data_IF_564990173158
#
_entry.id   IF_564990173158
#
_cell.length_a   1.000
_cell.length_b   1.000
_cell.length_c   1.000
_cell.angle_alpha   90.00
_cell.angle_beta   90.00
_cell.angle_gamma   90.00
#
_symmetry.space_group_name_H-M   'P 1'
#
loop_
_entity.id
_entity.type
_entity.pdbx_description
1 polymer ?
#
# COMPACT_ATOMS: atom_id res chain seq x y z
N UNK A 1 -20.45 53.12 -26.52
CA UNK A 1 -19.26 52.20 -25.72
C UNK A 1 -19.68 51.14 -24.89
N UNK A 2 -20.27 50.60 -25.64
CA UNK A 2 -19.87 48.69 -25.23
C UNK A 2 -19.72 47.50 -26.34
N UNK A 3 -19.19 48.00 -26.98
CA UNK A 3 -18.48 46.48 -27.97
C UNK A 3 -16.87 46.07 -27.17
N UNK A 4 -16.18 47.07 -26.56
CA UNK A 4 -14.99 46.85 -25.63
C UNK A 4 -15.40 45.55 -24.82
N UNK A 5 -16.18 45.98 -23.88
CA UNK A 5 -16.68 45.05 -22.67
C UNK A 5 -17.09 43.68 -23.14
N UNK A 6 -17.68 43.27 -23.69
CA UNK A 6 -17.95 42.01 -25.02
C UNK A 6 -16.84 41.28 -25.19
N UNK A 7 -15.65 42.03 -25.37
CA UNK A 7 -14.38 41.06 -26.24
C UNK A 7 -13.68 40.66 -24.67
N UNK A 8 -13.36 41.54 -23.77
CA UNK A 8 -12.68 41.38 -22.61
C UNK A 8 -13.60 39.97 -22.03
N UNK A 9 -14.54 39.88 -21.74
CA UNK A 9 -15.44 38.82 -21.54
C UNK A 9 -15.30 37.66 -21.97
N UNK A 10 -15.50 37.25 -23.28
CA UNK A 10 -14.58 35.97 -24.29
C UNK A 10 -13.38 35.84 -23.99
N UNK A 11 -12.65 36.64 -23.80
CA UNK A 11 -11.12 36.08 -23.34
C UNK A 11 -10.82 35.48 -21.72
N UNK A 12 -12.23 36.31 -20.96
CA UNK A 12 -11.87 36.06 -19.10
C UNK A 12 -12.40 34.49 -19.35
N UNK A 13 -13.84 34.72 -20.22
CA UNK A 13 -14.59 32.90 -20.11
C UNK A 13 -13.72 31.74 -21.12
N UNK A 14 -12.89 32.43 -21.84
CA UNK A 14 -12.11 31.15 -22.45
C UNK A 14 -10.73 30.71 -21.94
N UNK A 15 -10.38 31.56 -20.98
CA UNK A 15 -9.28 31.27 -19.83
C UNK A 15 -9.13 30.82 -18.55
N UNK A 16 -11.23 31.11 -17.98
CA UNK A 16 -11.70 30.48 -17.31
C UNK A 16 -11.87 28.90 -17.09
N UNK A 17 -11.64 28.53 -18.39
CA UNK A 17 -12.44 27.23 -19.54
C UNK A 17 -11.08 26.85 -18.88
N UNK A 18 -9.73 26.89 -19.98
CA UNK A 18 -8.85 26.74 -19.41
C UNK A 18 -8.29 26.28 -18.21
N UNK A 19 -8.30 27.06 -17.37
CA UNK A 19 -7.91 26.73 -16.11
C UNK A 19 -9.07 25.72 -15.17
N UNK A 20 -10.70 26.01 -15.48
CA UNK A 20 -10.89 24.91 -15.21
C UNK A 20 -10.33 23.26 -15.61
N UNK A 21 -9.95 23.25 -17.14
CA UNK A 21 -9.42 21.80 -17.65
C UNK A 21 -8.06 21.55 -16.87
N UNK A 22 -7.32 22.44 -16.65
CA UNK A 22 -6.20 22.16 -15.81
C UNK A 22 -5.96 21.59 -14.47
N UNK A 23 -6.83 22.44 -13.64
CA UNK A 23 -7.62 21.96 -11.88
C UNK A 23 -7.87 20.58 -12.29
N UNK A 24 -8.99 20.30 -13.32
CA UNK A 24 -9.61 18.39 -13.53
C UNK A 24 -8.67 17.90 -13.71
N UNK A 25 -7.76 18.02 -14.28
CA UNK A 25 -6.37 17.31 -15.35
C UNK A 25 -5.57 16.96 -14.04
N UNK A 26 -5.36 18.04 -12.96
CA UNK A 26 -4.31 18.04 -11.69
C UNK A 26 -5.34 17.21 -10.60
N UNK A 27 -6.17 16.97 -10.21
CA UNK A 27 -7.42 15.68 -9.78
C UNK A 27 -7.00 15.16 -10.14
N UNK A 28 -7.09 14.58 -11.70
CA UNK A 28 -7.30 13.14 -12.08
C UNK A 28 -6.24 12.27 -12.13
N UNK A 29 -4.77 13.19 -12.10
CA UNK A 29 -3.74 12.55 -12.16
C UNK A 29 -3.14 12.12 -10.14
N UNK A 30 -3.63 13.20 -9.71
CA UNK A 30 -3.06 12.92 -7.78
C UNK A 30 -4.04 11.89 -7.72
N UNK A 31 -5.61 11.60 -7.91
CA UNK A 31 -6.40 10.08 -7.43
C UNK A 31 -5.96 9.30 -8.28
N UNK A 32 -5.23 9.08 -9.39
CA UNK A 32 -4.90 8.13 -10.28
C UNK A 32 -3.54 7.43 -9.62
N UNK A 33 -2.69 8.38 -9.47
CA UNK A 33 -1.80 7.93 -8.80
C UNK A 33 -1.62 7.38 -7.28
N UNK A 34 -2.27 7.71 -6.03
CA UNK A 34 -2.48 7.86 -5.07
C UNK A 34 -3.52 6.11 -5.08
N UNK A 35 -4.07 6.02 -5.71
CA UNK A 35 -4.72 5.28 -5.68
C UNK A 35 -4.19 3.38 -6.43
N UNK A 36 -3.36 3.91 -7.43
CA UNK A 36 -1.79 3.01 -7.85
C UNK A 36 -0.96 2.70 -6.50
N UNK A 37 -0.55 3.63 -5.69
CA UNK A 37 0.23 3.37 -4.52
C UNK A 37 -0.75 2.80 -3.45
N UNK A 38 -1.86 2.88 -3.28
CA UNK A 38 -2.59 1.91 -2.46
C UNK A 38 -2.87 0.31 -2.74
N UNK A 39 -2.86 0.21 -4.27
CA UNK A 39 -2.72 -1.42 -5.11
C UNK A 39 -2.08 -1.53 -4.38
N UNK A 40 -0.72 -1.02 -4.85
CA UNK A 40 0.77 -1.65 -4.88
C UNK A 40 0.75 -2.08 -2.87
N UNK A 41 1.17 -1.21 -2.13
CA UNK A 41 1.01 -1.51 -0.76
C UNK A 41 0.19 -2.99 -0.27
N UNK A 42 -1.55 -3.14 -1.19
CA UNK A 42 -2.16 -3.80 -0.66
C UNK A 42 -1.94 -4.99 -1.52
N UNK A 43 -1.09 -4.97 -2.22
CA UNK A 43 -0.37 -6.71 -3.14
C UNK A 43 0.73 -7.33 -2.11
N UNK A 44 1.67 -6.26 -1.80
CA UNK A 44 2.91 -6.32 -1.09
C UNK A 44 2.17 -7.04 0.38
N UNK A 45 1.50 -6.01 0.91
CA UNK A 45 0.69 -6.47 2.25
C UNK A 45 0.66 -8.26 1.99
N UNK A 46 -0.44 -8.63 1.02
CA UNK A 46 -0.93 -10.36 0.83
C UNK A 46 -0.09 -10.51 0.21
N UNK A 47 1.09 -10.23 -0.35
CA UNK A 47 2.27 -11.83 -0.52
C UNK A 47 3.25 -11.71 1.19
N UNK A 48 3.39 -10.42 1.60
CA UNK A 48 3.72 -10.66 2.75
C UNK A 48 3.45 -11.89 3.53
N UNK A 49 2.48 -11.68 4.17
CA UNK A 49 1.03 -12.52 4.69
C UNK A 49 0.86 -14.20 4.74
N UNK A 50 0.66 -13.94 3.08
CA UNK A 50 0.65 -15.40 2.60
C UNK A 50 1.97 -16.08 3.15
N UNK A 51 3.71 -15.72 2.35
CA UNK A 51 4.17 -15.75 2.86
C UNK A 51 4.61 -16.26 4.32
N UNK A 52 4.64 -15.18 5.07
CA UNK A 52 4.43 -15.82 6.75
C UNK A 52 3.91 -16.66 7.14
N UNK A 53 2.29 -16.59 6.17
CA UNK A 53 2.06 -17.87 7.00
C UNK A 53 2.01 -19.40 6.53
N UNK A 54 2.65 -19.19 5.11
CA UNK A 54 3.87 -20.32 4.59
C UNK A 54 4.64 -21.05 5.74
N UNK A 55 5.23 -19.97 6.17
CA UNK A 55 7.09 -20.09 7.32
C UNK A 55 6.44 -20.84 8.48
N UNK A 56 5.37 -20.15 9.06
CA UNK A 56 4.69 -20.60 10.31
C UNK A 56 4.19 -21.40 10.35
N UNK A 57 3.69 -22.02 9.11
CA UNK A 57 2.81 -23.53 8.99
C UNK A 57 4.06 -24.90 9.13
N UNK A 58 5.10 -24.08 8.76
CA UNK A 58 6.46 -25.43 8.83
C UNK A 58 7.40 -25.13 9.23
N UNK A 59 7.30 -23.42 10.58
CA UNK A 59 7.84 -23.82 12.12
C UNK A 59 6.98 -25.07 12.95
N UNK A 60 5.49 -24.28 13.02
CA UNK A 60 4.20 -25.19 13.78
C UNK A 60 4.41 -26.68 13.50
N UNK A 61 5.14 -27.21 12.39
CA UNK A 61 4.95 -28.75 12.25
C UNK A 61 6.33 -29.09 12.59
N UNK A 62 7.33 -28.79 13.20
CA UNK A 62 8.83 -29.07 13.84
C UNK A 62 8.76 -29.12 15.14
N UNK A 63 7.84 -27.90 15.65
CA UNK A 63 7.85 -27.22 17.39
C UNK A 63 6.62 -28.28 17.67
N UNK A 64 5.42 -28.95 17.17
CA UNK A 64 4.89 -29.77 16.95
C UNK A 64 5.14 -31.35 17.91
N UNK A 65 6.69 -31.60 17.07
CA UNK A 65 7.28 -32.87 17.70
C UNK A 65 8.13 -32.78 18.68
N UNK A 66 8.26 -31.56 19.59
CA UNK A 66 9.00 -31.09 20.57
C UNK A 66 10.13 -31.20 20.77
N UNK A 67 10.79 -30.63 19.10
CA UNK A 67 12.13 -30.36 18.77
C UNK A 67 12.21 -28.93 18.76
N UNK A 68 13.28 -28.30 19.29
CA UNK A 68 13.63 -26.50 19.90
C UNK A 68 13.81 -26.77 18.46
N UNK A 69 13.16 -25.26 17.65
CA UNK A 69 13.50 -25.41 16.08
C UNK A 69 14.31 -23.85 16.32
N UNK A 70 15.48 -23.47 16.09
CA UNK A 70 16.44 -22.34 15.71
C UNK A 70 15.63 -21.52 15.09
N UNK A 71 15.31 -20.55 15.18
CA UNK A 71 14.69 -19.50 14.33
C UNK A 71 15.84 -17.79 14.74
N UNK A 72 16.24 -17.66 13.12
CA UNK A 72 17.39 -16.45 12.93
C UNK A 72 16.93 -15.88 12.31
N UNK A 73 16.68 -14.11 12.95
CA UNK A 73 16.56 -12.92 12.62
C UNK A 73 17.61 -12.27 12.36
N UNK A 74 18.11 -11.94 11.13
CA UNK A 74 19.72 -11.22 11.25
C UNK A 74 20.72 -11.77 12.12
N UNK A 75 20.93 -10.75 13.20
CA UNK A 75 22.34 -11.37 14.32
C UNK A 75 21.39 -12.11 15.31
N UNK A 76 19.82 -12.41 15.59
CA UNK A 76 19.29 -13.33 16.84
C UNK A 76 18.80 -14.35 16.44
N UNK A 77 19.25 -15.03 17.41
CA UNK A 77 18.87 -16.32 16.97
C UNK A 77 17.62 -16.91 18.60
N UNK A 78 16.49 -17.15 18.34
CA UNK A 78 15.86 -17.89 19.53
C UNK A 78 15.17 -19.34 18.87
N UNK A 79 15.55 -19.82 20.49
CA UNK A 79 14.84 -21.32 20.33
C UNK A 79 13.81 -21.48 20.50
N UNK A 80 12.38 -22.12 19.50
CA UNK A 80 10.99 -22.00 19.97
C UNK A 80 10.84 -23.31 20.45
N UNK A 81 10.13 -23.65 21.33
CA UNK A 81 9.56 -25.13 21.50
C UNK A 81 7.66 -24.83 21.84
N UNK A 82 7.02 -25.64 21.33
CA UNK A 82 5.74 -25.12 21.65
C UNK A 82 5.63 -25.47 23.18
N UNK A 83 4.44 -25.08 23.77
CA UNK A 83 3.84 -24.68 24.93
C UNK A 83 3.85 -25.97 25.76
N UNK A 84 2.66 -26.48 25.36
CA UNK A 84 2.56 -27.99 25.16
C UNK A 84 3.70 -28.97 25.81
N UNK A 85 4.72 -28.96 25.16
CA UNK A 85 5.99 -29.53 25.41
C UNK A 85 6.53 -29.32 26.54
N UNK A 86 6.53 -27.90 27.17
CA UNK A 86 6.72 -27.92 28.46
C UNK A 86 6.10 -27.72 29.44
N UNK A 87 4.56 -28.11 29.54
CA UNK A 87 4.12 -28.78 30.42
C UNK A 87 3.64 -30.13 31.29
N UNK A 88 4.60 -30.95 30.59
CA UNK A 88 5.32 -32.06 31.19
C UNK A 88 6.01 -32.44 32.60
#
# INVERSE_FOLDING_TARGET
MTIEKTRNNKKLITTLVILLILLAGYILVDKYSEAKAEERLNIYQKGIQDGFGQAIVQVMEQVSTCQQVPLFAGNVSLNVVAVECLEK
#
